data_IF_490211654289
#
_entry.id   IF_490211654289
#
_cell.length_a   1.000
_cell.length_b   1.000
_cell.length_c   1.000
_cell.angle_alpha   90.00
_cell.angle_beta   90.00
_cell.angle_gamma   90.00
#
_symmetry.space_group_name_H-M   'P 1'
#
loop_
_entity.id
_entity.type
_entity.pdbx_description
1 polymer ?
#
# COMPACT_ATOMS: atom_id res chain seq x y z
N UNK A 1 -0.37 47.33 -9.30
CA UNK A 1 -1.65 47.78 -8.77
C UNK A 1 -1.74 46.67 -7.02
N UNK A 2 -1.19 47.64 -6.48
CA UNK A 2 -0.93 46.98 -4.73
C UNK A 2 -1.76 48.00 -3.76
N UNK A 3 -3.16 47.16 -3.01
CA UNK A 3 -3.80 48.30 -2.56
C UNK A 3 -4.74 47.30 -1.35
N UNK A 4 -4.99 46.08 -1.88
CA UNK A 4 -6.00 45.16 -1.14
C UNK A 4 -5.40 44.03 -0.28
N UNK A 5 -4.43 43.98 0.34
CA UNK A 5 -3.70 42.64 0.80
C UNK A 5 -3.40 43.45 2.37
N UNK A 6 -4.18 44.63 3.12
CA UNK A 6 -3.99 45.18 4.23
C UNK A 6 -5.19 45.23 4.88
N UNK A 7 -6.37 44.46 4.47
CA UNK A 7 -7.53 43.94 4.75
C UNK A 7 -7.48 42.85 5.92
N UNK A 8 -6.95 41.46 5.39
CA UNK A 8 -6.96 40.41 6.00
C UNK A 8 -5.78 39.97 6.93
N UNK A 9 -4.97 40.81 7.77
CA UNK A 9 -4.93 40.25 9.04
C UNK A 9 -5.79 40.06 10.17
N UNK A 10 -6.53 40.05 9.95
CA UNK A 10 -7.68 39.10 10.65
C UNK A 10 -6.58 37.74 11.02
N UNK A 11 -5.85 37.99 12.07
CA UNK A 11 -5.22 36.30 12.48
C UNK A 11 -5.84 35.30 12.67
N UNK A 12 -6.86 34.53 11.77
CA UNK A 12 -7.44 33.13 11.84
C UNK A 12 -6.03 32.54 12.18
N UNK A 13 -5.52 32.35 13.52
CA UNK A 13 -4.46 31.45 13.82
C UNK A 13 -5.42 30.25 14.25
N UNK A 14 -5.12 29.60 13.45
CA UNK A 14 -5.58 27.72 13.66
C UNK A 14 -4.35 27.70 13.74
N UNK A 15 -3.77 26.98 15.19
CA UNK A 15 -2.72 27.05 15.90
C UNK A 15 -1.96 25.45 14.34
N UNK A 16 -0.77 25.53 14.11
CA UNK A 16 -0.27 24.56 13.54
C UNK A 16 -0.60 25.35 11.45
N UNK A 17 -1.55 26.20 11.52
CA UNK A 17 -1.12 26.75 9.94
C UNK A 17 -0.47 27.94 9.63
N UNK A 18 -0.04 27.46 8.84
CA UNK A 18 1.33 29.02 8.38
C UNK A 18 0.76 29.94 7.47
N UNK A 19 2.00 30.42 7.09
CA UNK A 19 1.66 31.45 5.92
C UNK A 19 2.66 30.22 4.38
N UNK A 20 2.27 30.32 3.53
CA UNK A 20 3.15 30.16 2.07
C UNK A 20 3.94 31.19 1.83
N UNK A 21 5.42 31.24 1.64
CA UNK A 21 5.91 32.40 1.44
C UNK A 21 5.64 32.35 -0.77
N UNK A 22 5.75 33.27 -0.99
CA UNK A 22 6.22 33.62 -2.39
C UNK A 22 6.85 32.42 -3.40
N UNK A 23 7.96 32.34 -2.88
CA UNK A 23 9.05 31.49 -3.60
C UNK A 23 8.58 30.14 -3.63
N UNK A 24 7.58 29.31 -2.00
CA UNK A 24 7.54 28.63 -2.58
C UNK A 24 6.18 28.15 -2.72
N UNK A 25 5.38 28.93 -2.76
CA UNK A 25 4.10 28.80 -3.47
C UNK A 25 4.60 28.83 -5.06
N UNK A 26 5.58 29.69 -5.63
CA UNK A 26 5.45 29.20 -7.26
C UNK A 26 5.88 28.35 -7.47
N UNK A 27 6.80 27.76 -6.13
CA UNK A 27 7.35 26.22 -6.82
C UNK A 27 6.55 25.11 -6.69
N UNK A 28 5.72 25.47 -6.16
CA UNK A 28 4.56 24.25 -5.68
C UNK A 28 3.33 24.29 -6.76
N UNK A 29 2.61 25.57 -7.32
CA UNK A 29 2.22 25.51 -8.08
C UNK A 29 2.66 25.47 -9.79
N UNK A 30 4.06 25.45 -10.04
CA UNK A 30 4.97 25.23 -11.12
C UNK A 30 4.35 23.45 -11.07
N UNK A 31 4.76 22.81 -10.00
CA UNK A 31 4.52 21.52 -10.23
C UNK A 31 2.98 20.84 -10.17
N UNK A 32 2.22 21.65 -9.83
CA UNK A 32 0.90 21.13 -9.84
C UNK A 32 0.37 21.59 -11.25
N UNK A 33 0.84 22.55 -11.93
CA UNK A 33 0.29 23.09 -13.34
C UNK A 33 0.99 21.30 -14.28
N UNK A 34 2.22 20.56 -13.70
CA UNK A 34 2.51 19.51 -14.50
C UNK A 34 1.91 18.28 -14.26
N UNK A 35 0.66 18.55 -13.47
CA UNK A 35 -0.42 17.22 -12.61
C UNK A 35 -1.79 17.47 -13.43
N UNK A 36 -2.44 16.38 -13.98
CA UNK A 36 -3.51 16.84 -14.31
C UNK A 36 -4.89 16.86 -13.40
N UNK A 37 -4.57 17.28 -12.40
CA UNK A 37 -5.81 17.96 -11.21
C UNK A 37 -6.63 18.97 -11.70
N UNK A 38 -7.79 18.64 -11.43
CA UNK A 38 -9.07 19.22 -11.82
C UNK A 38 -9.29 20.51 -10.71
N UNK A 39 -9.11 20.11 -9.39
CA UNK A 39 -8.89 20.85 -8.14
C UNK A 39 -7.79 20.42 -7.41
N UNK A 40 -6.98 21.07 -6.96
CA UNK A 40 -6.01 21.10 -5.75
C UNK A 40 -5.97 22.65 -5.01
N UNK A 41 -5.94 21.99 -3.43
CA UNK A 41 -5.75 23.29 -2.55
C UNK A 41 -4.60 23.16 -1.86
N UNK A 42 -3.26 23.81 -1.51
CA UNK A 42 -2.35 24.10 -0.80
C UNK A 42 -2.54 24.66 0.53
N UNK A 43 -2.20 24.33 1.44
CA UNK A 43 -2.14 24.51 3.22
C UNK A 43 -0.89 23.95 3.93
N UNK A 44 -0.26 25.37 4.06
CA UNK A 44 1.45 24.65 4.91
C UNK A 44 0.46 24.65 6.59
N UNK A 45 1.00 23.28 6.90
CA UNK A 45 0.48 22.93 7.92
C UNK A 45 1.68 21.96 8.77
N UNK A 46 1.80 22.84 9.97
CA UNK A 46 2.88 22.30 10.90
C UNK A 46 2.02 21.53 11.65
N UNK A 47 2.09 19.88 11.38
CA UNK A 47 1.33 18.78 12.34
C UNK A 47 1.76 18.36 13.93
N UNK A 48 2.97 19.33 13.94
CA UNK A 48 3.26 18.85 15.72
C UNK A 48 2.45 19.91 16.67
N UNK A 49 1.80 21.15 15.71
CA UNK A 49 1.52 22.17 16.47
C UNK A 49 -0.39 22.16 15.64
N UNK A 50 -0.69 21.54 15.21
CA UNK A 50 -2.26 21.23 14.43
C UNK A 50 -2.78 20.43 15.51
N UNK A 51 -3.91 21.10 15.75
CA UNK A 51 -4.78 20.94 17.33
C UNK A 51 -5.65 19.76 16.30
N UNK A 52 -6.02 18.64 16.02
CA UNK A 52 -6.67 17.66 15.08
C UNK A 52 -8.13 17.86 16.09
N UNK A 53 -8.68 19.01 15.66
CA UNK A 53 -9.78 19.78 16.79
C UNK A 53 -11.78 19.67 15.41
N UNK A 54 -10.43 19.48 13.81
CA UNK A 54 -11.95 19.14 13.15
C UNK A 54 -12.09 18.01 12.04
N UNK A 55 -13.36 17.32 12.98
CA UNK A 55 -13.66 15.94 11.90
C UNK A 55 -13.20 16.05 10.47
N UNK A 56 -13.09 17.23 9.79
CA UNK A 56 -12.44 17.60 8.49
C UNK A 56 -11.17 17.08 8.16
N UNK A 57 -10.22 17.42 9.41
CA UNK A 57 -8.45 17.18 9.30
C UNK A 57 -8.20 15.63 9.45
N UNK A 58 -9.39 15.00 10.39
CA UNK A 58 -9.26 13.60 11.50
C UNK A 58 -8.36 12.70 10.09
N UNK A 59 -8.95 12.28 9.10
CA UNK A 59 -7.82 11.80 8.03
C UNK A 59 -6.90 11.84 7.54
N UNK A 60 -6.41 13.45 7.67
CA UNK A 60 -5.16 13.87 7.33
C UNK A 60 -3.93 13.50 8.40
N UNK A 61 -4.55 13.42 9.62
CA UNK A 61 -3.62 14.24 10.75
C UNK A 61 -2.83 12.50 10.72
N UNK A 62 -3.73 11.11 11.15
CA UNK A 62 -3.77 10.13 10.74
C UNK A 62 -2.87 9.81 9.65
N UNK A 63 -2.65 10.64 8.26
CA UNK A 63 -1.93 9.53 7.24
C UNK A 63 -0.58 10.21 6.86
N UNK A 64 -0.03 11.42 7.80
CA UNK A 64 1.07 11.57 7.96
C UNK A 64 2.05 11.34 8.76
N UNK A 65 1.56 10.31 9.97
CA UNK A 65 3.25 10.53 10.31
C UNK A 65 3.03 8.83 11.36
N UNK A 66 2.29 7.69 11.07
CA UNK A 66 2.74 6.72 11.70
C UNK A 66 2.71 5.42 11.56
N UNK A 67 2.86 4.77 10.26
CA UNK A 67 2.23 3.28 9.89
C UNK A 67 3.13 2.65 8.98
N UNK A 68 3.73 3.71 7.62
CA UNK A 68 4.08 3.14 6.52
C UNK A 68 5.06 1.95 6.15
N UNK A 69 5.75 1.82 7.41
CA UNK A 69 6.59 0.55 7.72
C UNK A 69 6.94 0.13 8.94
N UNK A 70 5.62 0.17 9.30
CA UNK A 70 5.71 -0.99 10.64
C UNK A 70 5.38 -2.47 10.50
N UNK A 71 4.55 -2.45 9.56
CA UNK A 71 3.83 -3.79 8.95
C UNK A 71 4.82 -4.80 8.39
N UNK A 72 5.19 -4.57 7.78
CA UNK A 72 6.47 -5.12 6.87
C UNK A 72 7.70 -5.70 7.65
N UNK A 73 8.24 -4.76 8.30
CA UNK A 73 9.45 -5.07 8.88
C UNK A 73 9.11 -6.18 9.95
N UNK A 74 7.59 -5.89 11.17
CA UNK A 74 7.16 -6.71 11.96
C UNK A 74 6.86 -8.36 11.20
N UNK A 75 6.49 -8.23 10.07
CA UNK A 75 6.30 -9.34 9.34
C UNK A 75 7.76 -10.04 8.54
N UNK A 76 8.39 -9.49 8.20
CA UNK A 76 10.15 -10.23 8.63
C UNK A 76 10.72 -10.58 9.74
N UNK A 77 10.61 -9.96 10.46
CA UNK A 77 11.05 -10.42 12.11
C UNK A 77 10.22 -11.86 12.87
N UNK A 78 9.48 -11.91 12.37
CA UNK A 78 8.69 -13.31 12.49
C UNK A 78 9.13 -14.37 11.97
N UNK A 79 9.07 -15.45 12.95
CA UNK A 79 9.05 -16.90 12.11
C UNK A 79 7.98 -16.94 11.20
N UNK A 80 8.26 -17.94 10.06
CA UNK A 80 7.46 -18.32 8.98
C UNK A 80 6.06 -18.67 9.75
N UNK A 81 6.18 -19.37 10.71
CA UNK A 81 5.17 -20.12 11.07
C UNK A 81 3.98 -19.22 12.15
N UNK A 82 4.45 -18.06 12.08
CA UNK A 82 3.97 -16.89 13.09
C UNK A 82 3.37 -15.66 12.08
N UNK A 83 4.45 -15.96 11.19
CA UNK A 83 3.57 -14.76 9.94
C UNK A 83 2.27 -14.96 9.76
N UNK A 84 1.19 -15.86 9.55
CA UNK A 84 0.10 -15.95 8.79
C UNK A 84 -0.94 -15.31 10.41
N UNK A 85 -0.20 -16.19 11.57
CA UNK A 85 -1.31 -15.80 12.48
C UNK A 85 -1.46 -14.28 12.72
N UNK A 86 0.00 -13.29 12.75
CA UNK A 86 -0.08 -11.92 12.80
C UNK A 86 -0.56 -11.22 12.18
N UNK A 87 -0.49 -11.84 10.66
CA UNK A 87 -0.93 -11.15 9.74
C UNK A 87 -2.74 -10.92 9.51
N UNK A 88 -2.87 -12.55 10.07
CA UNK A 88 -4.64 -12.57 10.10
C UNK A 88 -5.32 -11.44 11.33
N UNK A 89 -4.64 -11.87 12.63
CA UNK A 89 -4.97 -10.77 13.64
C UNK A 89 -4.79 -9.06 13.22
N UNK A 90 -3.55 -8.40 12.48
CA UNK A 90 -3.88 -7.65 12.16
C UNK A 90 -4.95 -7.41 11.00
N UNK A 91 -5.05 -7.54 10.29
CA UNK A 91 -5.98 -7.95 8.90
C UNK A 91 -7.58 -7.67 9.63
N UNK A 92 -8.31 -8.65 10.71
CA UNK A 92 -9.00 -8.47 11.41
C UNK A 92 -9.05 -7.11 12.31
N UNK A 93 -7.90 -6.17 12.53
CA UNK A 93 -7.86 -5.02 13.03
C UNK A 93 -8.66 -4.01 12.20
N UNK A 94 -8.10 -4.26 10.85
CA UNK A 94 -8.22 -3.17 9.85
C UNK A 94 -9.20 -3.36 9.19
N UNK A 95 -9.85 -4.54 8.91
CA UNK A 95 -10.87 -4.70 8.54
C UNK A 95 -12.24 -4.46 9.94
N UNK A 96 -12.13 -4.24 11.01
CA UNK A 96 -13.28 -4.47 12.03
C UNK A 96 -13.16 -2.81 12.20
N UNK A 97 -12.11 -2.02 11.60
CA UNK A 97 -12.35 -0.46 11.63
C UNK A 97 -12.97 0.07 10.33
N UNK A 98 -13.05 -0.48 9.43
CA UNK A 98 -13.64 -0.50 7.91
C UNK A 98 -14.93 -0.74 7.77
N UNK A 99 -15.34 -1.83 8.82
CA UNK A 99 -16.71 -2.30 8.87
C UNK A 99 -17.37 -1.31 10.02
N UNK A 100 -16.62 -0.26 10.78
CA UNK A 100 -17.40 0.47 11.38
C UNK A 100 -17.38 -0.77 12.82
N UNK A 101 -16.97 -1.42 12.96
CA UNK A 101 -17.35 -2.75 14.26
C UNK A 101 -16.53 -1.92 15.69
N UNK A 102 -17.51 -2.44 16.78
CA UNK A 102 -16.66 -2.35 18.30
C UNK A 102 -15.44 -2.96 18.45
N UNK A 103 -14.63 -1.81 19.30
CA UNK A 103 -13.76 -2.80 19.47
C UNK A 103 -13.88 -3.50 20.40
N UNK A 104 -12.94 -4.55 19.91
CA UNK A 104 -12.79 -5.90 20.61
C UNK A 104 -13.84 -7.12 19.96
N UNK A 105 -14.37 -6.69 18.98
CA UNK A 105 -15.23 -7.58 17.95
C UNK A 105 -14.43 -7.69 16.25
N UNK A 106 -13.76 -9.01 16.52
CA UNK A 106 -13.29 -9.26 15.41
C UNK A 106 -13.93 -10.57 14.58
N UNK A 107 -13.86 -10.12 12.77
CA UNK A 107 -14.75 -11.34 12.19
C UNK A 107 -14.00 -11.95 12.27
N UNK A 108 -14.61 -13.88 12.10
CA UNK A 108 -13.97 -14.94 11.90
C UNK A 108 -13.15 -14.91 10.11
N UNK A 109 -12.17 -15.31 10.60
CA UNK A 109 -10.63 -15.23 9.40
C UNK A 109 -11.13 -15.52 8.15
N UNK A 110 -11.90 -16.64 8.32
CA UNK A 110 -12.81 -17.95 7.05
C UNK A 110 -14.04 -17.19 6.53
N UNK A 111 -14.51 -16.31 7.50
CA UNK A 111 -15.98 -15.64 6.93
C UNK A 111 -16.07 -14.57 5.78
N UNK A 112 -16.45 -14.91 4.54
CA UNK A 112 -16.71 -13.78 3.15
C UNK A 112 -16.95 -12.36 3.96
N UNK A 113 -15.88 -11.64 3.16
CA UNK A 113 -16.13 -9.91 2.86
C UNK A 113 -17.31 -9.38 2.59
N UNK A 114 -17.99 -10.08 1.62
CA UNK A 114 -19.64 -9.67 1.76
C UNK A 114 -20.58 -10.21 2.17
N UNK A 115 -20.31 -11.64 3.10
CA UNK A 115 -21.09 -11.86 4.40
C UNK A 115 -20.99 -11.08 5.30
N UNK A 116 -19.84 -10.33 5.53
CA UNK A 116 -19.19 -9.64 6.55
C UNK A 116 -20.34 -7.81 6.15
N UNK A 117 -20.95 -7.71 5.24
CA UNK A 117 -20.68 -6.44 4.76
C UNK A 117 -20.03 -5.96 4.06
N UNK A 118 -19.22 -6.61 3.66
CA UNK A 118 -17.91 -5.26 2.79
C UNK A 118 -18.38 -4.87 1.44
N UNK A 119 -18.59 -3.64 1.01
CA UNK A 119 -18.69 -2.52 -0.13
C UNK A 119 -17.65 -2.49 -1.14
N UNK A 120 -18.06 -1.97 -2.26
CA UNK A 120 -16.92 -1.72 -3.22
C UNK A 120 -16.03 -0.86 -2.70
N UNK A 121 -16.87 0.41 -2.23
CA UNK A 121 -16.26 1.60 -1.35
C UNK A 121 -15.20 1.08 -0.27
N UNK A 122 -15.71 0.03 0.70
CA UNK A 122 -14.87 -0.67 2.31
C UNK A 122 -13.79 -1.15 1.04
N UNK A 123 -13.90 -1.88 0.07
CA UNK A 123 -12.70 -2.70 -0.52
C UNK A 123 -11.67 -1.51 -0.83
N UNK A 124 -12.36 -0.45 -1.34
CA UNK A 124 -11.29 -0.02 -1.67
C UNK A 124 -10.31 0.70 -1.03
N UNK A 125 -11.01 1.42 -0.15
CA UNK A 125 -10.94 1.58 1.29
C UNK A 125 -9.41 0.66 2.28
N UNK A 126 -10.01 -0.64 2.38
CA UNK A 126 -9.41 -1.06 2.36
C UNK A 126 -7.68 -1.88 2.35
N UNK A 127 -7.54 -1.47 0.50
CA UNK A 127 -6.38 -1.93 -0.10
C UNK A 127 -5.86 -0.81 0.41
N UNK A 128 -6.26 0.32 0.20
CA UNK A 128 -5.62 1.81 0.39
C UNK A 128 -4.56 1.93 1.75
N UNK A 129 -5.19 1.61 2.60
CA UNK A 129 -4.98 0.93 4.03
C UNK A 129 -3.79 0.40 4.04
N UNK A 130 -4.20 -1.19 3.52
CA UNK A 130 -2.95 -2.18 3.51
C UNK A 130 -1.65 -1.79 2.53
N UNK A 131 -1.77 -0.96 1.30
CA UNK A 131 -0.88 -0.23 0.88
C UNK A 131 0.02 0.49 1.33
N UNK A 132 -0.79 1.59 2.46
CA UNK A 132 -0.33 2.87 2.86
C UNK A 132 1.08 1.50 4.16
N UNK A 133 0.75 0.59 4.88
CA UNK A 133 1.10 -0.03 5.56
C UNK A 133 2.34 -1.08 5.24
N UNK A 134 1.86 -1.73 4.01
CA UNK A 134 2.65 -2.61 3.14
C UNK A 134 3.65 -1.70 2.14
N UNK A 135 3.58 -0.31 2.12
CA UNK A 135 4.61 0.11 1.13
C UNK A 135 5.02 -0.66 -0.42
N UNK A 136 3.74 -1.52 -0.42
CA UNK A 136 3.79 -2.09 -1.89
C UNK A 136 2.26 -1.71 -2.46
N UNK A 137 2.37 -2.08 -3.67
CA UNK A 137 0.55 -1.91 -4.35
C UNK A 137 0.28 -3.41 -4.28
N UNK A 138 -1.34 -3.20 -4.24
CA UNK A 138 -2.14 -4.25 -3.52
C UNK A 138 -2.63 -3.92 -5.26
N UNK A 139 -3.34 -5.47 -6.35
CA UNK A 139 -4.22 -5.11 -7.04
C UNK A 139 -5.76 -4.56 -6.29
N UNK A 140 -6.36 -4.08 -7.04
CA UNK A 140 -7.95 -4.27 -6.71
C UNK A 140 -8.47 -5.39 -6.40
N UNK A 141 -7.97 -5.68 -7.52
CA UNK A 141 -9.02 -7.17 -7.25
C UNK A 141 -8.63 -8.60 -6.78
N UNK A 142 -7.25 -8.09 -5.94
CA UNK A 142 -7.10 -8.94 -4.74
C UNK A 142 -7.95 -9.54 -3.73
N UNK A 143 -8.87 -8.25 -3.35
CA UNK A 143 -10.00 -8.50 -2.34
C UNK A 143 -10.76 -9.09 -2.72
N UNK A 144 -11.28 -9.19 -4.17
CA UNK A 144 -12.43 -10.55 -4.87
C UNK A 144 -11.93 -11.82 -5.08
N UNK A 145 -10.68 -11.88 -5.08
CA UNK A 145 -9.96 -13.01 -5.59
C UNK A 145 -9.31 -13.75 -4.23
N UNK A 146 -9.63 -13.28 -2.71
CA UNK A 146 -8.99 -13.29 -1.60
C UNK A 146 -10.26 -13.15 -0.80
N UNK A 147 -11.28 -13.61 -0.57
CA UNK A 147 -12.73 -12.85 -0.13
C UNK A 147 -12.66 -13.44 1.52
N UNK A 148 -11.56 -13.64 1.80
CA UNK A 148 -11.34 -14.09 3.28
C UNK A 148 -10.13 -13.75 3.77
N UNK A 149 -10.00 -12.97 5.12
CA UNK A 149 -9.03 -12.40 5.82
C UNK A 149 -7.72 -13.40 5.79
N UNK A 150 -8.23 -14.92 5.95
CA UNK A 150 -6.82 -15.69 5.93
C UNK A 150 -6.56 -16.08 4.44
N UNK A 151 -7.32 -16.20 3.18
CA UNK A 151 -6.77 -16.15 1.86
C UNK A 151 -6.42 -14.80 1.64
N UNK A 152 -6.06 -13.92 2.36
CA UNK A 152 -5.57 -12.55 1.89
C UNK A 152 -4.32 -12.56 2.45
N UNK A 153 -4.28 -13.07 3.83
CA UNK A 153 -3.26 -12.85 4.64
C UNK A 153 -2.00 -13.62 3.88
N UNK A 154 -2.17 -14.67 3.34
CA UNK A 154 -1.87 -15.93 2.42
C UNK A 154 -1.53 -15.63 1.38
N UNK A 155 -2.12 -14.48 0.57
CA UNK A 155 -2.02 -13.88 -0.63
C UNK A 155 -0.17 -13.14 -0.63
N UNK A 156 -0.64 -12.17 0.85
CA UNK A 156 0.25 -11.07 1.05
C UNK A 156 1.72 -11.64 1.56
N UNK A 157 1.47 -12.62 2.09
CA UNK A 157 2.61 -13.22 2.24
C UNK A 157 3.24 -13.65 1.14
N UNK A 158 2.63 -14.49 0.09
CA UNK A 158 3.22 -14.84 -1.00
C UNK A 158 3.98 -14.10 -1.69
N UNK A 159 3.32 -12.88 -1.85
CA UNK A 159 3.34 -11.47 -2.91
C UNK A 159 4.84 -11.57 -2.18
N UNK A 160 5.03 -11.29 -0.99
CA UNK A 160 6.02 -10.84 -0.03
C UNK A 160 7.47 -11.64 -0.69
N UNK A 161 7.30 -12.91 -0.59
CA UNK A 161 8.17 -13.90 -0.30
C UNK A 161 8.63 -13.63 -1.95
N UNK A 162 8.14 -14.08 -3.04
CA UNK A 162 7.77 -14.06 -4.14
C UNK A 162 8.83 -12.92 -4.93
N UNK A 163 8.97 -11.56 -4.39
CA UNK A 163 9.98 -10.57 -4.48
C UNK A 163 11.36 -10.60 -4.24
N UNK A 164 11.22 -11.86 -3.15
CA UNK A 164 12.83 -11.78 -2.32
C UNK A 164 13.23 -13.05 -3.27
N UNK A 165 12.35 -14.16 -3.70
CA UNK A 165 12.57 -15.00 -4.79
C UNK A 165 12.70 -15.03 -5.93
N UNK A 166 12.80 -13.94 -6.16
CA UNK A 166 12.81 -13.28 -7.79
C UNK A 166 14.45 -12.48 -7.93
N UNK A 167 14.76 -12.50 -6.97
CA UNK A 167 16.54 -11.94 -6.78
C UNK A 167 17.27 -13.18 -7.04
N UNK A 168 16.85 -14.64 -6.74
CA UNK A 168 17.57 -15.75 -7.17
C UNK A 168 17.36 -15.32 -8.83
N UNK A 169 18.76 -14.80 -9.50
CA UNK A 169 18.62 -15.77 -10.81
C UNK A 169 18.12 -16.90 -11.28
N UNK A 170 17.25 -16.65 -12.07
CA UNK A 170 17.08 -18.22 -12.52
C UNK A 170 18.16 -19.17 -12.54
N UNK A 171 19.37 -19.80 -11.84
CA UNK A 171 19.65 -21.37 -11.90
C UNK A 171 19.24 -22.23 -12.59
N UNK A 172 18.68 -21.90 -14.14
CA UNK A 172 18.93 -23.08 -14.68
C UNK A 172 20.22 -24.18 -13.77
N UNK A 173 19.97 -25.26 -13.36
CA UNK A 173 20.46 -26.00 -13.12
C UNK A 173 21.40 -26.63 -14.29
N UNK A 174 22.41 -26.49 -14.46
CA UNK A 174 23.95 -26.58 -15.08
C UNK A 174 23.60 -28.13 -16.05
N UNK A 175 23.44 -29.04 -15.17
CA UNK A 175 23.07 -30.41 -15.19
C UNK A 175 22.01 -30.45 -16.76
N UNK A 176 20.90 -29.41 -16.25
CA UNK A 176 19.29 -30.06 -17.16
C UNK A 176 20.44 -29.09 -18.54
N UNK A 177 21.11 -27.95 -18.97
CA UNK A 177 21.63 -27.56 -19.74
C UNK A 177 22.44 -28.16 -20.69
N UNK A 178 23.28 -28.73 -20.08
CA UNK A 178 24.27 -30.06 -20.28
C UNK A 178 23.37 -31.22 -21.09
N UNK A 179 22.57 -31.52 -19.82
CA UNK A 179 21.87 -32.84 -20.95
C UNK A 179 20.83 -32.35 -22.22
N UNK A 180 20.17 -31.32 -21.88
CA UNK A 180 19.63 -31.09 -23.58
C UNK A 180 20.43 -30.59 -24.41
N UNK A 181 21.64 -29.81 -24.35
CA UNK A 181 22.71 -29.84 -25.63
C UNK A 181 22.65 -31.18 -25.81
N UNK A 182 23.49 -32.28 -25.24
CA UNK A 182 23.71 -33.89 -25.65
C UNK A 182 22.65 -34.27 -26.32
N UNK A 183 21.30 -34.33 -25.75
CA UNK A 183 20.22 -34.85 -26.49
C UNK A 183 19.62 -34.66 -27.58
N UNK A 184 20.26 -32.93 -27.88
CA UNK A 184 19.78 -32.45 -29.63
C UNK A 184 21.11 -32.68 -30.33
N UNK A 185 22.14 -32.85 -29.81
CA UNK A 185 23.37 -33.60 -31.00
C UNK A 185 23.41 -34.41 -31.26
N UNK A 186 22.91 -35.68 -30.36
CA UNK A 186 22.49 -36.82 -30.22
C UNK A 186 21.07 -37.49 -31.73
N UNK A 187 20.76 -36.40 -31.52
CA UNK A 187 19.17 -36.19 -32.36
C UNK A 187 19.37 -35.98 -33.77
N UNK A 188 20.63 -34.59 -34.04
CA UNK A 188 20.91 -34.73 -35.02
C UNK A 188 21.96 -35.08 -35.68
N UNK A 189 22.83 -36.11 -34.87
CA UNK A 189 23.26 -37.13 -35.37
C UNK A 189 22.58 -38.20 -35.59
N UNK A 190 21.51 -38.70 -35.38
CA UNK A 190 20.77 -39.78 -35.59
C UNK A 190 19.96 -39.16 -36.86
N UNK A 191 19.63 -37.91 -37.51
CA UNK A 191 19.35 -37.50 -38.88
C UNK A 191 20.02 -37.33 -39.76
N UNK A 192 21.04 -37.02 -39.20
CA UNK A 192 22.20 -36.49 -40.83
C UNK A 192 22.78 -37.74 -41.44
N UNK A 193 22.44 -39.22 -40.74
CA UNK A 193 23.41 -39.77 -41.47
C UNK A 193 22.39 -40.78 -42.93
N UNK A 194 22.32 -39.60 -43.73
CA UNK A 194 22.82 -40.11 -45.48
C UNK A 194 21.88 -40.67 -46.13
N UNK A 195 21.43 -41.02 -47.63
CA UNK A 195 22.78 -40.86 -48.25
C UNK A 195 22.78 -39.71 -49.27
#
# INVERSE_FOLDING_TARGET
WASIGAAARQKVSFKGIGAIEPEEGLAILEKLMSESVTQVGVIPIDWSEFPAISPFFADFSRKSSQHKFDLLEQLKSKRPHERQAFLVAYLQTEISKVLGLPTGQYPHPEQGFFELGMDSLMSIELRNRLEANLGQGIPATAIFQYPTIKALAQYIIEKNYQLEATSVKPQVPTEIKDSLIRELEELEALLGGEP
#
